data_IF_620571115124
#
_entry.id   IF_620571115124
#
_cell.length_a   1.000
_cell.length_b   1.000
_cell.length_c   1.000
_cell.angle_alpha   90.00
_cell.angle_beta   90.00
_cell.angle_gamma   90.00
#
_symmetry.space_group_name_H-M   'P 1'
#
loop_
_entity.id
_entity.type
_entity.pdbx_description
1 polymer ?
#
# COMPACT_ATOMS: atom_id res chain seq x y z
N UNK A 1 -5.43 11.66 17.15
CA UNK A 1 -7.38 12.36 16.60
C UNK A 1 -7.91 11.07 16.25
N UNK A 2 -9.31 11.14 16.50
CA UNK A 2 -10.14 9.50 16.42
C UNK A 2 -10.93 9.95 14.78
N UNK A 3 -10.68 11.40 14.42
CA UNK A 3 -11.28 11.30 12.92
C UNK A 3 -10.19 10.89 11.72
N UNK A 4 -9.49 11.53 12.29
CA UNK A 4 -8.23 11.25 11.40
C UNK A 4 -7.82 9.90 11.31
N UNK A 5 -7.63 9.19 12.27
CA UNK A 5 -7.89 7.30 12.20
C UNK A 5 -8.73 7.07 11.63
N UNK A 6 -10.04 7.43 12.09
CA UNK A 6 -10.95 6.61 11.21
C UNK A 6 -11.22 7.08 9.56
N UNK A 7 -11.06 7.91 9.19
CA UNK A 7 -10.75 8.38 7.94
C UNK A 7 -9.92 7.79 7.14
N UNK A 8 -8.66 7.77 7.79
CA UNK A 8 -7.28 7.39 6.99
C UNK A 8 -7.30 5.84 7.28
N UNK A 9 -7.71 5.17 8.46
CA UNK A 9 -7.94 3.66 8.21
C UNK A 9 -8.87 2.62 7.42
N UNK A 10 -10.16 3.87 7.24
CA UNK A 10 -10.78 3.15 6.47
C UNK A 10 -10.89 3.49 4.94
N UNK A 11 -10.07 4.52 4.37
CA UNK A 11 -9.49 4.53 3.47
C UNK A 11 -8.21 3.79 3.02
N UNK A 12 -7.61 3.49 3.84
CA UNK A 12 -5.89 2.93 4.24
C UNK A 12 -6.68 1.08 3.59
N UNK A 13 -7.45 0.46 4.37
CA UNK A 13 -7.97 -0.91 4.14
C UNK A 13 -8.23 -1.28 2.79
N UNK A 14 -8.49 -0.27 2.06
CA UNK A 14 -8.82 -0.55 0.64
C UNK A 14 -8.02 -0.43 -0.18
N UNK A 15 -7.52 1.13 0.26
CA UNK A 15 -6.02 1.43 -0.98
C UNK A 15 -4.70 0.98 -1.08
N UNK A 16 -4.32 0.63 0.52
CA UNK A 16 -3.02 0.56 0.76
C UNK A 16 -2.92 -0.75 0.98
N UNK A 17 -2.30 -1.44 -0.25
CA UNK A 17 -2.18 -3.00 -0.43
C UNK A 17 -0.84 -3.19 -0.88
N UNK A 18 -0.08 -2.25 -0.14
CA UNK A 18 1.16 -2.70 -0.31
C UNK A 18 2.34 -4.06 0.27
N UNK A 19 1.33 -4.69 0.94
CA UNK A 19 1.54 -6.35 1.31
C UNK A 19 1.48 -7.01 -0.12
N UNK A 20 0.55 -6.85 -0.68
CA UNK A 20 -0.64 -7.42 -1.89
C UNK A 20 1.00 -7.60 -2.57
N UNK A 21 0.93 -6.14 -2.95
CA UNK A 21 1.78 -6.02 -4.55
C UNK A 21 3.28 -6.63 -4.16
N UNK A 22 3.67 -6.91 -2.86
CA UNK A 22 4.76 -7.53 -2.68
C UNK A 22 4.57 -8.90 -2.91
N UNK A 23 3.40 -9.24 -2.12
CA UNK A 23 3.68 -10.79 -2.60
C UNK A 23 3.39 -11.44 -3.89
N UNK A 24 2.66 -10.64 -5.02
CA UNK A 24 2.29 -10.71 -6.09
C UNK A 24 3.46 -10.83 -6.88
N UNK A 25 4.42 -9.93 -6.62
CA UNK A 25 6.15 -9.65 -7.28
C UNK A 25 6.60 -10.62 -6.92
N UNK A 26 7.13 -10.93 -5.46
CA UNK A 26 8.10 -12.15 -5.25
C UNK A 26 7.41 -13.48 -5.52
N UNK A 27 6.09 -13.43 -5.55
CA UNK A 27 5.38 -14.89 -6.35
C UNK A 27 5.52 -15.18 -7.74
N UNK A 28 5.74 -14.02 -8.43
CA UNK A 28 5.98 -14.19 -9.95
C UNK A 28 7.48 -14.70 -9.95
N UNK A 29 8.24 -13.95 -9.47
CA UNK A 29 9.93 -13.95 -9.40
C UNK A 29 10.05 -15.29 -9.21
N UNK A 30 9.36 -15.94 -7.96
CA UNK A 30 9.78 -17.32 -7.17
C UNK A 30 9.06 -18.04 -8.25
N UNK A 31 8.07 -18.38 -8.94
CA UNK A 31 7.36 -19.07 -10.01
C UNK A 31 8.12 -19.13 -11.37
N UNK A 32 8.91 -18.36 -11.58
CA UNK A 32 9.88 -17.80 -12.83
C UNK A 32 11.45 -18.38 -12.41
N UNK A 33 11.82 -18.28 -11.77
CA UNK A 33 12.91 -19.47 -10.70
C UNK A 33 12.38 -20.79 -10.55
N UNK A 34 11.47 -21.41 -10.36
CA UNK A 34 11.10 -22.15 -10.34
C UNK A 34 10.66 -23.44 -11.22
N UNK A 35 9.97 -22.81 -12.25
CA UNK A 35 10.37 -23.20 -13.47
C UNK A 35 10.85 -22.80 -14.53
N UNK A 36 12.32 -22.14 -14.00
CA UNK A 36 13.90 -22.53 -14.69
C UNK A 36 13.53 -20.79 -16.20
N UNK A 37 12.43 -20.31 -16.03
CA UNK A 37 12.25 -18.98 -16.63
C UNK A 37 13.28 -17.81 -16.31
N UNK A 38 13.67 -17.17 -17.00
CA UNK A 38 14.74 -16.56 -16.96
C UNK A 38 13.45 -14.57 -17.34
N UNK A 39 13.57 -13.80 -16.26
CA UNK A 39 13.17 -12.57 -16.25
C UNK A 39 14.25 -11.97 -16.73
N UNK A 40 14.45 -11.07 -17.87
CA UNK A 40 14.92 -9.60 -18.09
C UNK A 40 14.65 -8.91 -16.98
N UNK A 41 15.50 -7.36 -16.66
CA UNK A 41 15.89 -6.70 -16.39
C UNK A 41 13.99 -5.97 -16.21
N UNK A 42 13.78 -5.75 -17.46
CA UNK A 42 12.46 -5.00 -18.03
C UNK A 42 11.63 -6.01 -17.65
N UNK A 43 11.59 -7.19 -17.54
CA UNK A 43 10.65 -8.20 -17.11
C UNK A 43 10.17 -7.83 -15.64
N UNK A 44 10.79 -7.90 -15.20
CA UNK A 44 11.10 -7.76 -13.76
C UNK A 44 10.39 -6.20 -13.45
N UNK A 45 11.10 -5.44 -13.62
CA UNK A 45 10.10 -3.93 -13.70
C UNK A 45 8.86 -3.85 -14.23
N UNK A 46 8.33 -4.84 -15.74
CA UNK A 46 6.79 -4.86 -15.56
C UNK A 46 6.01 -5.62 -14.52
N UNK A 47 6.80 -6.60 -13.68
CA UNK A 47 5.96 -7.51 -12.73
C UNK A 47 5.86 -6.55 -11.54
N UNK A 48 6.79 -5.65 -11.18
CA UNK A 48 6.80 -5.02 -9.63
C UNK A 48 5.75 -3.72 -10.30
N UNK A 49 5.56 -3.14 -11.55
CA UNK A 49 4.38 -1.98 -12.31
C UNK A 49 3.08 -2.85 -12.35
N UNK A 50 3.12 -3.83 -12.55
CA UNK A 50 1.85 -4.80 -12.65
C UNK A 50 1.42 -5.18 -11.19
N UNK A 51 2.07 -5.64 -10.49
CA UNK A 51 1.82 -5.50 -8.86
C UNK A 51 1.54 -4.40 -8.50
N UNK A 52 1.92 -3.67 -8.38
CA UNK A 52 1.55 -2.38 -7.89
C UNK A 52 0.25 -1.69 -8.06
N UNK A 53 0.20 -1.84 -9.80
CA UNK A 53 -1.49 -1.63 -10.05
C UNK A 53 -2.64 -2.85 -9.79
N UNK A 54 -2.00 -4.05 -9.56
CA UNK A 54 -3.24 -4.79 -8.84
C UNK A 54 -3.58 -4.89 -7.40
N UNK A 55 -2.30 -4.30 -6.90
CA UNK A 55 -2.65 -4.00 -5.47
C UNK A 55 -3.81 -2.69 -5.21
N UNK A 56 -3.61 -1.76 -5.80
CA UNK A 56 -4.37 -0.86 -6.05
C UNK A 56 -5.62 -1.35 -6.04
N UNK A 57 -5.98 -2.06 -6.86
CA UNK A 57 -7.64 -2.90 -7.64
C UNK A 57 -7.92 -3.70 -6.73
N UNK A 58 -7.01 -4.13 -5.75
CA UNK A 58 -7.84 -5.44 -4.91
C UNK A 58 -8.62 -4.59 -3.76
N UNK A 59 -10.47 -5.11 -3.38
CA UNK A 59 -10.48 -4.76 -2.32
C UNK A 59 -10.51 -6.15 -1.33
N UNK A 60 -10.75 -5.67 -0.22
CA UNK A 60 -9.76 -6.32 0.98
C UNK A 60 -10.63 -7.46 1.19
N UNK A 61 -10.21 -8.35 -0.10
CA UNK A 61 -11.08 -9.66 0.27
C UNK A 61 -10.15 -11.11 0.72
N UNK A 62 -10.43 -11.32 1.77
CA UNK A 62 -9.26 -12.85 2.04
C UNK A 62 -8.89 -13.75 0.87
N UNK A 63 -7.44 -14.07 0.57
CA UNK A 63 -7.15 -14.71 -0.51
C UNK A 63 -7.56 -14.51 -2.05
N UNK A 64 -7.86 -12.94 -2.22
CA UNK A 64 -8.45 -12.18 -3.36
C UNK A 64 -7.74 -12.02 -4.25
N UNK A 65 -5.75 -12.17 -3.98
CA UNK A 65 -5.19 -11.73 -4.90
C UNK A 65 -4.63 -12.81 -5.90
N UNK A 66 -4.84 -14.00 -5.68
CA UNK A 66 -4.26 -14.95 -6.07
C UNK A 66 -5.09 -15.20 -7.69
N UNK A 67 -6.03 -14.56 -8.12
CA UNK A 67 -6.51 -14.88 -9.40
C UNK A 67 -5.97 -13.70 -10.13
N UNK A 68 -5.37 -12.13 -9.39
CA UNK A 68 -4.50 -11.46 -10.30
C UNK A 68 -3.17 -11.45 -10.93
N UNK A 69 -2.33 -12.68 -9.81
CA UNK A 69 -1.15 -13.30 -10.06
C UNK A 69 -1.49 -14.30 -11.53
N UNK A 70 -2.26 -14.60 -11.95
CA UNK A 70 -2.17 -15.77 -13.21
C UNK A 70 -1.77 -15.16 -14.75
N UNK A 71 -2.42 -13.62 -14.98
CA UNK A 71 -2.46 -12.60 -16.09
C UNK A 71 -0.97 -12.10 -15.84
N UNK A 72 -0.36 -11.93 -14.86
CA UNK A 72 1.08 -11.80 -14.51
C UNK A 72 1.95 -13.17 -15.25
N UNK A 73 1.73 -14.05 -14.25
CA UNK A 73 2.38 -15.09 -14.92
C UNK A 73 2.69 -15.67 -16.25
N UNK A 74 1.45 -15.56 -17.09
CA UNK A 74 0.98 -15.62 -18.73
C UNK A 74 1.94 -14.54 -19.18
N UNK A 75 2.26 -13.31 -19.21
CA UNK A 75 2.56 -12.11 -19.38
C UNK A 75 4.38 -12.58 -19.70
N UNK A 76 4.68 -12.85 -18.53
CA UNK A 76 6.09 -13.37 -18.37
C UNK A 76 6.51 -14.41 -18.97
N UNK A 77 5.55 -15.23 -19.21
CA UNK A 77 5.93 -17.03 -20.09
C UNK A 77 5.84 -17.88 -19.20
N UNK A 78 5.58 -17.65 -17.60
CA UNK A 78 5.41 -18.74 -16.29
C UNK A 78 4.22 -19.61 -16.83
N UNK A 79 4.45 -20.90 -16.26
CA UNK A 79 3.25 -21.46 -16.50
C UNK A 79 2.26 -21.24 -15.14
N UNK A 80 1.03 -20.77 -15.75
CA UNK A 80 -0.32 -20.36 -14.32
C UNK A 80 -0.74 -21.39 -13.59
N UNK A 81 -0.45 -22.77 -14.19
CA UNK A 81 -0.56 -23.97 -13.42
C UNK A 81 0.08 -23.76 -11.52
N UNK A 82 1.65 -23.15 -12.05
CA UNK A 82 2.36 -23.13 -11.29
C UNK A 82 1.72 -22.09 -9.46
N UNK A 83 0.54 -21.97 -9.63
CA UNK A 83 0.11 -20.98 -8.71
C UNK A 83 -0.67 -22.29 -7.78
N UNK A 84 -0.76 -23.63 -7.89
CA UNK A 84 -1.05 -24.49 -7.36
C UNK A 84 0.02 -24.55 -6.01
N UNK A 85 1.47 -24.62 -5.96
CA UNK A 85 2.35 -24.73 -5.36
C UNK A 85 2.46 -23.26 -4.08
N UNK A 86 1.54 -22.23 -4.57
CA UNK A 86 1.48 -20.86 -3.63
C UNK A 86 -0.06 -21.80 -2.78
N UNK A 87 -0.65 -22.02 -3.39
CA UNK A 87 -2.14 -22.87 -2.51
C UNK A 87 -2.24 -23.16 -1.55
N UNK A 88 -0.62 -24.13 -1.38
CA UNK A 88 -0.20 -25.03 -0.53
C UNK A 88 -0.11 -24.10 1.38
N UNK A 89 0.61 -22.98 0.61
CA UNK A 89 1.06 -21.77 1.62
C UNK A 89 -0.15 -20.24 1.95
N UNK A 90 -0.95 -20.42 0.47
CA UNK A 90 -1.21 -19.30 0.48
C UNK A 90 -1.90 -18.42 1.85
N UNK A 91 -2.07 -19.47 3.18
CA UNK A 91 -3.42 -19.24 3.98
C UNK A 91 -2.37 -18.46 4.87
N UNK A 92 -1.05 -18.91 4.79
CA UNK A 92 0.00 -18.34 6.05
C UNK A 92 0.53 -16.71 5.53
N UNK A 93 1.04 -16.99 4.21
CA UNK A 93 1.20 -15.90 3.59
C UNK A 93 0.14 -14.83 3.68
N UNK A 94 -1.46 -14.66 3.47
CA UNK A 94 -2.09 -14.16 3.66
C UNK A 94 -2.54 -13.30 4.91
N UNK A 95 -2.04 -13.70 6.18
CA UNK A 95 -2.01 -13.41 7.35
C UNK A 95 -0.85 -12.06 7.51
N UNK A 96 0.08 -12.72 6.65
CA UNK A 96 1.56 -11.68 6.65
C UNK A 96 1.02 -10.93 6.26
N UNK A 97 0.70 -10.71 5.12
CA UNK A 97 0.29 -9.69 3.81
C UNK A 97 -0.53 -8.57 4.73
N UNK A 98 -1.56 -9.00 5.28
CA UNK A 98 -2.67 -8.37 5.70
C UNK A 98 -1.88 -7.72 7.16
N UNK A 99 -0.77 -8.04 8.17
CA UNK A 99 -0.36 -7.59 9.00
C UNK A 99 0.08 -6.72 8.42
N UNK A 100 1.34 -6.40 7.25
CA UNK A 100 1.74 -5.38 6.19
C UNK A 100 0.75 -4.39 6.17
N UNK A 101 -0.36 -4.57 5.60
CA UNK A 101 -0.86 -3.54 5.00
C UNK A 101 -1.59 -2.82 5.95
N UNK A 102 -1.98 -3.10 7.34
CA UNK A 102 -2.96 -2.79 8.44
C UNK A 102 -1.77 -1.64 9.42
N UNK A 103 -0.58 -2.58 9.21
CA UNK A 103 0.95 -1.75 9.66
C UNK A 103 1.19 -0.79 8.81
N UNK A 104 1.07 -0.48 7.67
CA UNK A 104 0.98 0.48 7.05
C UNK A 104 -0.18 1.59 7.17
N UNK A 105 -1.30 1.37 7.37
CA UNK A 105 -2.53 2.21 7.72
C UNK A 105 -2.27 2.81 9.20
N UNK A 106 -1.73 2.15 10.07
CA UNK A 106 -1.42 2.90 10.95
C UNK A 106 -0.55 3.93 10.94
N UNK A 107 0.94 3.62 10.00
CA UNK A 107 2.02 4.61 10.20
C UNK A 107 1.30 5.88 9.22
N UNK A 108 0.47 5.64 8.28
CA UNK A 108 0.02 7.12 7.72
C UNK A 108 -0.20 7.51 8.40
N UNK A 109 -2.04 6.83 9.44
CA UNK A 109 -2.73 7.20 10.58
C UNK A 109 -2.10 8.31 10.87
N UNK A 110 -0.83 7.43 11.75
CA UNK A 110 0.39 8.76 12.51
C UNK A 110 0.86 10.07 11.67
N UNK A 111 1.39 9.63 10.57
CA UNK A 111 2.47 10.77 9.65
C UNK A 111 1.57 11.93 9.55
N UNK A 112 0.03 11.77 8.97
CA UNK A 112 -1.27 12.62 8.99
C UNK A 112 -1.76 13.22 10.30
N UNK A 113 -1.37 12.46 11.17
CA UNK A 113 -1.92 13.24 12.60
C UNK A 113 -0.75 14.01 12.62
N UNK A 114 0.64 14.08 13.05
CA UNK A 114 1.64 14.82 12.75
C UNK A 114 1.57 15.96 12.05
N UNK A 115 1.13 15.91 11.10
CA UNK A 115 1.44 16.96 9.83
C UNK A 115 -0.05 17.69 10.36
N UNK A 116 -0.97 17.34 10.60
CA UNK A 116 -2.09 18.23 10.39
C UNK A 116 -1.88 19.21 12.05
N UNK A 117 -1.33 18.08 12.55
CA UNK A 117 -0.73 18.97 14.30
C UNK A 117 -0.13 20.58 13.50
N UNK A 118 1.11 19.76 12.88
CA UNK A 118 2.15 21.25 12.88
C UNK A 118 1.37 22.22 12.07
N UNK A 119 0.87 22.17 11.29
CA UNK A 119 -0.39 22.81 10.35
C UNK A 119 -0.63 23.74 11.24
N UNK A 120 -1.70 23.19 12.19
CA UNK A 120 -2.67 23.73 13.03
C UNK A 120 -1.59 24.63 13.99
N UNK A 121 -0.43 24.50 14.41
CA UNK A 121 0.31 25.20 15.10
C UNK A 121 0.80 26.26 14.21
N UNK A 122 1.17 26.33 12.81
CA UNK A 122 1.44 27.34 12.21
C UNK A 122 0.41 28.17 11.65
N UNK A 123 -0.33 27.74 10.94
CA UNK A 123 -1.86 28.56 11.17
C UNK A 123 -2.02 29.59 12.33
N UNK A 124 -1.89 29.03 13.43
CA UNK A 124 -2.41 29.99 14.75
C UNK A 124 -1.69 30.69 15.21
N UNK A 125 0.22 30.36 15.17
CA UNK A 125 0.79 31.76 14.97
C UNK A 125 0.96 32.53 14.13
N UNK A 126 0.52 32.38 12.82
CA UNK A 126 0.24 33.04 11.87
C UNK A 126 -0.87 34.37 12.59
N UNK A 127 -2.09 33.64 12.68
CA UNK A 127 -2.56 34.42 13.31
C UNK A 127 -2.51 35.24 14.21
N UNK A 128 -2.18 34.88 15.34
CA UNK A 128 -1.45 35.53 16.74
C UNK A 128 -0.74 36.35 16.28
N UNK A 129 0.51 36.46 15.34
CA UNK A 129 1.21 37.52 15.13
C UNK A 129 0.61 38.37 14.38
N UNK A 130 -0.18 38.26 13.48
CA UNK A 130 -1.67 39.13 13.08
C UNK A 130 -2.17 40.58 14.08
N UNK A 131 -2.91 40.05 15.29
CA UNK A 131 -3.29 40.50 16.48
C UNK A 131 -2.38 41.84 17.08
N UNK A 132 -0.93 41.15 17.23
CA UNK A 132 0.27 41.62 17.73
C UNK A 132 0.78 43.11 16.75
N UNK A 133 0.15 43.47 15.58
CA UNK A 133 0.55 44.26 14.38
C UNK A 133 -0.59 45.21 14.44
N UNK A 134 -1.92 45.12 15.12
CA UNK A 134 -2.74 46.54 14.92
C UNK A 134 -2.19 47.56 15.86
N UNK A 135 -2.52 49.12 14.76
CA UNK A 135 -2.09 49.57 15.89
C UNK A 135 -3.21 50.26 17.02
N UNK A 136 -2.37 50.77 18.57
CA UNK A 136 -3.17 50.77 19.40
C UNK A 136 -4.21 51.63 18.98
N UNK A 137 -5.46 51.53 19.06
CA UNK A 137 -6.73 52.39 18.72
C UNK A 137 -6.53 54.04 19.23
N UNK A 138 -6.68 54.77 18.09
CA UNK A 138 -6.31 56.12 18.60
C UNK A 138 -7.46 56.60 19.41
N UNK A 139 -7.38 57.09 20.74
CA UNK A 139 -8.14 57.49 21.45
C UNK A 139 -8.44 59.12 21.65
#
# INVERSE_FOLDING_TARGET
PRDIAGFVLTLGSTTNQHGTALFEGVTVLFLAQFFGVELSLSQQLLVVGMAVLAGIGTAGVPAGSLPLIVPVLVTVGVPAEGIGVILGVDRFLDMCRTVINVVGDLVVAVVIAAWERQSTEEATAAVGGQADRLPPAAD
#
